data_IF_205958235163
#
_entry.id   IF_205958235163
#
_cell.length_a   1.000
_cell.length_b   1.000
_cell.length_c   1.000
_cell.angle_alpha   90.00
_cell.angle_beta   90.00
_cell.angle_gamma   90.00
#
_symmetry.space_group_name_H-M   'P 1'
#
loop_
_entity.id
_entity.type
_entity.pdbx_description
1 polymer ?
#
# COMPACT_ATOMS: atom_id res chain seq x y z
N UNK A 1 3.44 20.49 25.96
CA UNK A 1 2.82 21.18 24.27
C UNK A 1 3.79 21.62 23.99
N UNK A 2 4.72 21.22 23.79
CA UNK A 2 6.13 22.26 22.75
C UNK A 2 5.43 22.08 21.31
N UNK A 3 4.87 23.54 20.99
CA UNK A 3 4.35 24.14 19.78
C UNK A 3 5.53 23.29 18.48
N UNK A 4 5.42 23.15 17.90
CA UNK A 4 6.35 22.51 16.36
C UNK A 4 6.15 23.89 16.22
N UNK A 5 7.31 24.27 15.36
CA UNK A 5 7.59 25.60 14.69
C UNK A 5 7.13 25.57 13.48
N UNK A 6 6.35 27.32 13.18
CA UNK A 6 5.69 27.79 12.43
C UNK A 6 5.99 27.25 11.14
N UNK A 7 7.25 26.67 10.69
CA UNK A 7 7.56 26.36 9.39
C UNK A 7 6.85 24.61 9.72
N UNK A 8 6.72 23.68 10.18
CA UNK A 8 6.72 22.09 10.07
C UNK A 8 5.10 22.04 10.63
N UNK A 9 4.48 23.32 10.99
CA UNK A 9 2.91 23.56 10.83
C UNK A 9 2.12 23.38 9.67
N UNK A 10 2.78 23.88 8.67
CA UNK A 10 2.93 24.14 7.02
C UNK A 10 3.20 22.75 6.38
N UNK A 11 4.41 21.95 6.93
CA UNK A 11 4.59 21.45 6.37
C UNK A 11 3.38 19.94 6.04
N UNK A 12 3.27 19.86 7.27
CA UNK A 12 2.32 18.92 7.89
C UNK A 12 0.74 19.20 7.00
N UNK A 13 0.50 20.88 7.03
CA UNK A 13 -0.62 20.91 6.41
C UNK A 13 -0.35 20.31 4.87
N UNK A 14 0.64 20.66 4.13
CA UNK A 14 0.85 19.98 2.72
C UNK A 14 0.52 18.54 2.84
N UNK A 15 1.25 17.86 3.21
CA UNK A 15 0.40 16.74 3.58
C UNK A 15 -0.63 15.94 3.73
N UNK A 16 -1.03 17.00 4.82
CA UNK A 16 -2.73 16.43 4.76
C UNK A 16 -3.84 17.41 3.61
N UNK A 17 -3.15 18.07 2.99
CA UNK A 17 -4.09 18.22 1.82
C UNK A 17 -3.75 16.85 0.71
N UNK A 18 -2.43 16.89 0.63
CA UNK A 18 -2.21 15.86 -0.25
C UNK A 18 -2.71 14.69 -0.19
N UNK A 19 -2.99 13.98 1.44
CA UNK A 19 -3.46 12.95 1.38
C UNK A 19 -5.34 13.59 0.87
N UNK A 20 -5.72 14.36 1.74
CA UNK A 20 -7.15 14.30 0.92
C UNK A 20 -7.63 14.46 -0.20
N UNK A 21 -6.95 14.74 -1.38
CA UNK A 21 -6.79 15.08 -2.77
C UNK A 21 -6.80 13.57 -3.52
N UNK A 22 -6.52 12.58 -2.43
CA UNK A 22 -6.34 11.12 -3.12
C UNK A 22 -7.37 10.27 -2.10
N UNK A 23 -8.46 10.29 -1.95
CA UNK A 23 -9.10 10.34 -0.90
C UNK A 23 -9.90 8.39 -0.60
N UNK A 24 -9.98 8.13 -1.79
CA UNK A 24 -10.12 6.76 -2.02
C UNK A 24 -9.11 5.75 -1.69
N UNK A 25 -7.97 5.76 -1.51
CA UNK A 25 -6.88 4.88 -1.13
C UNK A 25 -6.83 4.54 0.03
N UNK A 26 -7.00 5.70 0.71
CA UNK A 26 -6.45 5.22 2.26
C UNK A 26 -7.44 6.32 3.45
N UNK A 27 -7.89 5.85 4.36
CA UNK A 27 -8.92 6.55 5.12
C UNK A 27 -7.49 6.91 5.74
N UNK A 28 -6.91 8.08 5.40
CA UNK A 28 -5.83 9.14 6.63
C UNK A 28 -7.34 10.40 6.74
N UNK A 29 -8.56 10.28 6.54
CA UNK A 29 -9.31 11.32 6.51
C UNK A 29 -10.13 10.50 7.65
N UNK A 30 -9.95 9.08 8.00
CA UNK A 30 -10.83 8.63 8.98
C UNK A 30 -10.84 9.33 10.26
N UNK A 31 -12.01 8.99 10.36
CA UNK A 31 -12.48 9.91 12.02
C UNK A 31 -11.70 8.92 13.09
N UNK A 32 -11.64 7.79 13.04
CA UNK A 32 -11.22 6.68 13.67
C UNK A 32 -9.07 6.91 14.14
N UNK A 33 -8.68 7.72 13.10
CA UNK A 33 -7.81 8.23 13.49
C UNK A 33 -7.26 9.41 14.21
N UNK A 34 -6.57 9.35 15.58
CA UNK A 34 -6.89 10.30 16.32
C UNK A 34 -6.24 11.42 15.79
N UNK A 35 -6.58 12.97 16.29
CA UNK A 35 -6.16 14.41 15.58
C UNK A 35 -4.53 14.18 15.76
N UNK A 36 -4.15 14.37 16.66
CA UNK A 36 -2.77 14.04 17.23
C UNK A 36 -1.64 13.42 16.35
N UNK A 37 -2.51 11.82 15.16
CA UNK A 37 -1.80 11.29 14.67
C UNK A 37 -2.08 11.10 13.86
N UNK A 38 -2.94 12.51 12.92
CA UNK A 38 -2.81 12.42 11.22
C UNK A 38 -2.43 13.11 10.69
N UNK A 39 -1.74 14.52 11.14
CA UNK A 39 -0.24 14.77 10.62
C UNK A 39 0.93 13.76 10.79
N UNK A 40 1.02 13.08 11.28
CA UNK A 40 2.18 11.41 10.96
C UNK A 40 1.34 10.93 9.79
N UNK A 41 0.64 10.47 10.18
CA UNK A 41 -0.08 9.49 8.89
C UNK A 41 -0.12 10.24 7.66
N UNK A 42 -0.72 11.14 7.79
CA UNK A 42 -0.44 11.98 6.25
C UNK A 42 0.37 11.61 5.77
N UNK A 43 2.00 12.23 6.54
CA UNK A 43 3.61 12.74 6.13
C UNK A 43 3.96 11.22 5.26
N UNK A 44 3.32 10.20 6.28
CA UNK A 44 3.56 8.83 6.36
C UNK A 44 3.23 8.83 4.54
N UNK A 45 1.97 8.92 4.12
CA UNK A 45 0.94 8.84 2.78
C UNK A 45 1.59 9.42 1.74
N UNK A 46 1.63 10.63 2.58
CA UNK A 46 2.17 11.79 1.32
C UNK A 46 3.97 11.09 0.66
N UNK A 47 4.31 10.53 1.54
CA UNK A 47 6.37 9.84 1.16
C UNK A 47 5.41 8.77 0.64
N UNK A 48 4.63 7.86 0.77
CA UNK A 48 4.35 6.62 0.03
C UNK A 48 3.83 6.79 -1.53
N UNK A 49 2.88 8.03 -1.46
CA UNK A 49 2.08 8.48 -2.45
C UNK A 49 2.98 8.64 -3.73
N UNK A 50 4.05 9.87 -3.21
CA UNK A 50 5.06 10.48 -4.41
C UNK A 50 5.61 9.88 -5.04
N UNK A 51 6.40 8.27 -3.78
CA UNK A 51 7.02 7.45 -4.54
C UNK A 51 6.20 6.16 -5.51
N UNK A 52 5.11 6.29 -5.32
CA UNK A 52 4.18 5.35 -6.18
C UNK A 52 3.85 5.44 -7.43
N UNK A 53 3.66 7.09 -7.43
CA UNK A 53 3.47 8.06 -8.67
C UNK A 53 4.32 8.06 -9.61
N UNK A 54 6.15 8.12 -8.79
CA UNK A 54 7.25 8.25 -9.68
C UNK A 54 7.47 6.70 -10.37
N UNK A 55 6.49 5.66 -9.93
CA UNK A 55 7.01 4.54 -10.18
C UNK A 55 6.18 4.00 -11.73
N UNK A 56 4.54 4.63 -11.60
CA UNK A 56 3.45 4.18 -12.59
C UNK A 56 3.31 5.54 -13.36
N UNK A 57 3.34 6.37 -12.56
CA UNK A 57 3.12 7.55 -13.76
C UNK A 57 3.44 7.86 -15.58
N UNK A 58 2.58 7.65 -16.46
CA UNK A 58 2.69 7.51 -17.50
C UNK A 58 4.32 9.23 -18.09
N UNK A 59 4.62 8.72 -19.02
CA UNK A 59 5.84 9.95 -19.61
C UNK A 59 7.25 10.08 -18.77
N UNK A 60 7.37 9.06 -18.09
CA UNK A 60 8.89 8.75 -17.60
C UNK A 60 9.63 7.19 -18.69
N UNK A 61 10.57 7.49 -18.87
CA UNK A 61 11.29 6.18 -19.24
C UNK A 61 11.72 5.21 -18.15
N UNK A 62 11.95 4.04 -17.81
CA UNK A 62 12.55 3.52 -16.84
C UNK A 62 13.88 3.52 -16.09
N UNK A 63 14.38 4.82 -16.66
CA UNK A 63 15.83 5.03 -16.56
C UNK A 63 14.95 6.24 -15.25
N UNK A 64 14.62 7.04 -15.56
CA UNK A 64 14.15 8.27 -14.92
C UNK A 64 13.18 7.66 -13.92
N UNK A 65 12.22 7.12 -14.04
CA UNK A 65 11.58 6.45 -12.34
C UNK A 65 12.45 5.97 -11.57
N UNK A 66 13.74 4.60 -12.10
CA UNK A 66 14.92 4.62 -11.15
C UNK A 66 15.19 5.73 -10.40
N UNK A 67 15.81 6.53 -11.35
CA UNK A 67 16.49 8.35 -10.74
C UNK A 67 15.47 8.85 -9.71
N UNK A 68 14.48 8.74 -10.49
CA UNK A 68 13.34 9.78 -8.95
C UNK A 68 13.39 8.86 -7.73
N UNK A 69 13.48 7.70 -7.90
CA UNK A 69 12.98 6.83 -6.08
C UNK A 69 14.23 6.75 -5.66
N UNK A 70 15.50 6.58 -6.50
CA UNK A 70 16.95 6.60 -6.05
C UNK A 70 17.02 7.83 -5.18
N UNK A 71 16.75 9.57 -5.60
CA UNK A 71 16.84 10.50 -5.40
C UNK A 71 15.89 10.76 -4.07
N UNK A 72 14.71 10.11 -4.12
CA UNK A 72 14.18 9.86 -3.08
C UNK A 72 14.25 9.33 -1.69
N UNK A 73 15.15 7.91 -2.34
CA UNK A 73 15.94 7.36 -1.12
C UNK A 73 16.70 7.87 -0.24
N UNK A 74 17.52 9.36 -0.69
CA UNK A 74 18.82 9.70 -0.94
C UNK A 74 18.08 11.09 0.31
N UNK A 75 17.16 11.32 -0.09
CA UNK A 75 16.11 12.72 0.65
C UNK A 75 16.04 12.02 1.98
N UNK A 76 15.15 10.51 1.84
CA UNK A 76 15.02 9.80 3.31
C UNK A 76 16.13 10.10 4.03
N UNK A 77 17.22 9.77 3.68
CA UNK A 77 18.16 9.47 4.53
C UNK A 77 18.68 10.64 5.29
N UNK A 78 18.66 12.07 4.40
CA UNK A 78 19.19 13.36 5.02
C UNK A 78 18.25 13.54 5.96
N UNK A 79 16.66 13.80 5.73
CA UNK A 79 15.46 14.18 6.56
C UNK A 79 15.89 13.08 7.64
N UNK A 80 16.31 12.13 8.09
CA UNK A 80 16.09 11.38 9.36
C UNK A 80 17.63 11.97 9.49
N UNK A 81 18.19 12.33 9.40
CA UNK A 81 20.21 12.33 9.75
C UNK A 81 20.09 14.07 10.09
N UNK A 82 19.20 14.33 9.36
CA UNK A 82 19.22 16.32 10.15
C UNK A 82 18.95 16.36 11.20
N UNK A 83 19.37 16.81 12.10
CA UNK A 83 19.03 17.40 13.74
C UNK A 83 18.17 18.09 14.05
N UNK A 84 18.19 19.43 13.06
CA UNK A 84 17.68 20.56 13.12
C UNK A 84 15.94 20.40 12.25
N UNK A 85 15.64 19.91 11.39
CA UNK A 85 14.75 19.66 10.53
C UNK A 85 15.37 20.33 8.98
N UNK A 86 16.69 20.79 8.80
CA UNK A 86 17.42 21.61 7.62
C UNK A 86 17.37 19.92 6.57
N UNK A 87 16.45 20.15 5.59
CA UNK A 87 16.27 18.79 4.58
C UNK A 87 17.63 20.24 3.02
N UNK A 88 18.80 19.41 3.43
CA UNK A 88 19.73 19.71 2.13
C UNK A 88 19.44 19.22 0.98
N UNK A 89 19.02 20.25 -0.33
CA UNK A 89 18.19 19.62 -1.28
C UNK A 89 19.43 19.40 -2.27
N UNK A 90 19.45 18.10 -2.42
CA UNK A 90 20.32 17.25 -3.28
C UNK A 90 20.07 18.43 -4.72
N UNK A 91 21.19 18.81 -5.46
CA UNK A 91 21.29 19.83 -6.22
C UNK A 91 20.14 19.49 -7.98
N UNK A 92 19.65 20.58 -8.17
CA UNK A 92 18.54 20.61 -8.96
C UNK A 92 18.75 19.95 -10.09
N UNK A 93 18.18 19.07 -10.65
CA UNK A 93 17.87 18.78 -11.79
C UNK A 93 16.41 19.11 -12.32
N UNK A 94 16.27 20.19 -13.38
CA UNK A 94 14.84 20.55 -13.71
C UNK A 94 14.51 20.01 -14.57
N UNK A 95 13.87 19.30 -14.68
CA UNK A 95 12.33 18.51 -15.38
C UNK A 95 11.41 17.40 -14.31
N UNK A 96 10.80 17.61 -14.15
CA UNK A 96 9.50 16.40 -13.55
C UNK A 96 8.09 17.42 -14.55
N UNK A 97 7.30 17.15 -14.98
CA UNK A 97 6.05 17.97 -15.19
C UNK A 97 5.37 16.71 -13.76
N UNK A 98 4.81 17.71 -12.94
CA UNK A 98 3.32 17.41 -12.62
C UNK A 98 3.48 16.76 -11.11
N UNK A 99 4.52 15.45 -11.00
CA UNK A 99 4.67 14.84 -9.83
C UNK A 99 5.32 16.28 -8.43
N UNK A 100 4.82 16.14 -7.45
CA UNK A 100 4.87 17.41 -6.49
C UNK A 100 5.85 18.35 -6.56
N UNK A 101 5.11 19.71 -6.63
CA UNK A 101 6.56 20.55 -7.03
C UNK A 101 7.73 20.52 -5.75
N UNK A 102 8.96 21.25 -6.13
CA UNK A 102 9.92 21.09 -5.11
C UNK A 102 9.66 21.62 -3.83
N UNK A 103 8.86 22.24 -3.43
CA UNK A 103 8.62 23.13 -2.30
C UNK A 103 7.43 21.73 -1.26
N UNK A 104 7.07 21.22 -2.08
CA UNK A 104 5.64 20.19 -1.49
C UNK A 104 6.97 18.90 -1.25
N UNK A 105 7.63 18.42 -2.16
CA UNK A 105 8.28 17.56 -1.90
C UNK A 105 9.75 17.91 -0.14
N UNK A 106 10.08 19.01 -0.12
CA UNK A 106 11.12 19.56 0.82
C UNK A 106 9.92 19.23 2.27
N UNK A 107 8.51 20.20 1.74
CA UNK A 107 7.47 19.67 2.88
C UNK A 107 7.24 18.08 3.75
N UNK A 108 7.31 17.45 2.41
CA UNK A 108 7.24 15.92 2.96
C UNK A 108 7.82 15.54 3.99
N UNK A 109 9.30 15.45 3.25
CA UNK A 109 10.16 15.23 3.90
C UNK A 109 10.57 15.81 5.22
N UNK A 110 10.71 17.08 5.73
CA UNK A 110 10.68 17.53 6.70
C UNK A 110 9.63 17.00 7.66
N UNK A 111 7.78 17.15 7.15
CA UNK A 111 7.26 16.39 8.01
C UNK A 111 7.14 14.59 8.40
N UNK A 112 7.92 14.20 7.37
CA UNK A 112 8.32 12.89 7.85
C UNK A 112 9.59 12.32 8.93
N UNK A 113 10.29 13.50 8.39
CA UNK A 113 11.68 13.77 8.95
C UNK A 113 11.63 13.73 10.27
N UNK A 114 10.86 14.45 10.72
CA UNK A 114 9.85 14.71 12.38
C UNK A 114 9.18 13.62 12.59
N UNK A 115 8.46 13.03 11.71
CA UNK A 115 7.23 11.69 12.26
C UNK A 115 8.78 10.66 12.56
N UNK A 116 9.24 10.61 11.60
CA UNK A 116 9.93 9.04 12.14
C UNK A 116 10.80 9.37 13.78
N UNK A 117 11.30 10.47 13.70
CA UNK A 117 12.07 10.98 14.96
C UNK A 117 11.45 10.73 16.21
N UNK A 118 10.02 11.85 16.17
CA UNK A 118 9.29 11.94 17.07
C UNK A 118 8.38 10.61 17.26
N UNK A 119 8.09 9.49 16.97
CA UNK A 119 7.69 9.03 16.68
C UNK A 119 8.27 7.25 16.81
N UNK A 120 9.48 7.51 16.84
CA UNK A 120 10.52 6.54 16.66
C UNK A 120 10.59 5.03 15.79
N UNK A 121 9.95 5.82 14.37
CA UNK A 121 10.17 5.22 13.42
C UNK A 121 11.08 4.20 12.27
N UNK A 122 10.96 3.45 12.38
CA UNK A 122 12.64 2.15 11.90
C UNK A 122 12.21 2.90 10.45
N UNK A 123 13.60 3.78 9.91
CA UNK A 123 13.68 4.00 8.28
C UNK A 123 13.48 2.82 7.71
N UNK A 124 14.25 1.11 8.12
CA UNK A 124 14.03 0.30 6.76
C UNK A 124 12.57 -0.14 6.44
N UNK A 125 11.34 0.25 7.39
CA UNK A 125 10.31 0.02 6.90
C UNK A 125 9.93 0.79 5.33
N UNK A 126 10.56 2.36 5.41
CA UNK A 126 10.40 3.29 3.82
C UNK A 126 11.24 3.10 3.20
N UNK A 127 12.39 2.45 3.45
CA UNK A 127 13.29 1.36 2.80
C UNK A 127 12.87 0.52 1.60
N UNK A 128 12.57 -0.42 2.57
CA UNK A 128 11.35 -1.28 1.94
C UNK A 128 10.30 -0.89 0.89
N UNK A 129 9.64 -0.02 1.65
CA UNK A 129 8.27 0.36 0.49
C UNK A 129 9.17 0.77 -1.06
N UNK A 130 9.99 1.61 -0.89
CA UNK A 130 10.71 2.16 -2.00
C UNK A 130 11.35 0.79 -2.81
N UNK A 131 12.62 0.06 -2.18
CA UNK A 131 12.50 -0.96 -3.01
C UNK A 131 11.25 -1.85 -3.81
N UNK A 132 9.90 -1.50 -3.12
CA UNK A 132 9.22 -2.26 -3.99
C UNK A 132 8.92 -1.63 -4.74
N UNK A 133 8.56 -0.27 -5.04
CA UNK A 133 8.42 0.89 -5.91
C UNK A 133 8.96 0.65 -7.31
N UNK A 134 10.89 0.47 -6.58
CA UNK A 134 11.65 0.07 -7.73
C UNK A 134 11.63 -1.20 -8.21
N UNK A 135 11.26 -2.33 -7.83
CA UNK A 135 10.95 -3.38 -8.22
C UNK A 135 9.67 -3.18 -9.46
N UNK A 136 8.45 -2.71 -8.97
CA UNK A 136 7.48 -2.20 -9.79
C UNK A 136 7.26 -1.53 -11.42
N UNK A 137 8.98 -1.06 -11.50
CA UNK A 137 9.60 -0.36 -12.89
C UNK A 137 10.11 -1.16 -13.33
N UNK A 138 10.49 -2.69 -12.90
CA UNK A 138 11.22 -3.56 -14.21
C UNK A 138 10.38 -4.97 -13.82
N UNK A 139 10.12 -5.49 -12.80
CA UNK A 139 9.00 -6.86 -12.79
C UNK A 139 7.53 -6.61 -13.28
N UNK A 140 7.59 -7.48 -13.81
CA UNK A 140 5.71 -7.64 -14.50
C UNK A 140 5.64 -8.86 -13.96
N UNK A 141 6.29 -9.94 -13.44
CA UNK A 141 5.34 -11.28 -13.72
C UNK A 141 6.59 -12.06 -12.42
N UNK A 142 5.80 -12.75 -11.59
CA UNK A 142 6.38 -13.64 -10.47
C UNK A 142 6.35 -14.85 -10.99
N UNK A 143 7.54 -15.69 -11.03
CA UNK A 143 7.66 -17.02 -11.00
C UNK A 143 7.09 -17.77 -9.71
N UNK A 144 7.13 -18.28 -9.05
CA UNK A 144 6.75 -18.51 -7.50
C UNK A 144 6.03 -17.69 -6.25
N UNK A 145 5.48 -18.43 -5.52
CA UNK A 145 4.50 -17.76 -4.53
C UNK A 145 5.57 -17.24 -3.47
N UNK A 146 7.40 -17.38 -3.57
CA UNK A 146 8.09 -16.66 -2.68
C UNK A 146 8.36 -15.33 -3.34
N UNK A 147 8.26 -15.44 -4.41
CA UNK A 147 8.67 -14.44 -5.10
C UNK A 147 7.82 -13.09 -5.16
N UNK A 148 6.58 -13.50 -4.98
CA UNK A 148 5.40 -12.94 -4.38
C UNK A 148 5.47 -12.55 -2.79
N UNK A 149 5.39 -13.41 -2.01
CA UNK A 149 5.45 -12.91 -0.49
C UNK A 149 6.59 -12.21 -0.67
N UNK A 150 8.11 -11.76 -1.30
CA UNK A 150 8.90 -10.92 -0.63
C UNK A 150 8.40 -9.82 -1.04
N UNK A 151 7.71 -10.03 -2.66
CA UNK A 151 7.15 -8.48 -2.25
C UNK A 151 6.13 -8.06 -1.86
N UNK A 152 5.71 -8.84 -0.98
CA UNK A 152 4.52 -8.28 -0.52
C UNK A 152 4.71 -7.78 1.16
N UNK A 153 6.19 -8.62 1.34
CA UNK A 153 6.95 -8.12 2.53
C UNK A 153 7.65 -6.89 2.28
N UNK A 154 7.82 -6.01 1.03
CA UNK A 154 8.16 -4.84 0.84
C UNK A 154 7.31 -3.73 0.86
N UNK A 155 6.27 -4.17 -0.01
CA UNK A 155 5.25 -3.20 -0.54
C UNK A 155 4.05 -2.93 0.39
N UNK A 156 3.81 -4.17 1.09
CA UNK A 156 2.45 -4.05 2.15
C UNK A 156 2.30 -4.12 2.82
N UNK A 157 3.35 -4.89 3.87
CA UNK A 157 4.28 -4.82 5.31
C UNK A 157 4.30 -3.96 6.24
N UNK A 158 5.11 -3.21 5.17
CA UNK A 158 5.67 -2.32 6.06
C UNK A 158 4.56 -1.00 6.47
N UNK A 159 3.60 -0.97 5.68
CA UNK A 159 2.59 -0.28 6.01
C UNK A 159 1.73 -0.51 7.62
N UNK A 160 1.39 -1.91 7.32
CA UNK A 160 0.79 -2.12 8.49
C UNK A 160 1.46 -2.12 9.82
N UNK A 161 3.33 -2.73 10.07
CA UNK A 161 4.22 -2.29 11.15
C UNK A 161 4.32 -0.66 11.46
N UNK A 162 4.15 0.51 9.88
CA UNK A 162 4.21 1.56 10.45
C UNK A 162 3.04 2.37 11.41
N UNK A 163 1.94 1.67 10.92
CA UNK A 163 0.30 2.33 11.87
C UNK A 163 0.47 1.42 13.19
N UNK A 164 0.98 0.21 13.49
CA UNK A 164 1.12 -0.24 14.48
C UNK A 164 2.14 1.09 15.28
N UNK A 165 3.03 1.12 14.84
CA UNK A 165 4.08 2.47 15.71
C UNK A 165 4.11 3.54 16.09
N UNK A 166 2.78 4.09 15.14
CA UNK A 166 2.05 4.96 15.17
C UNK A 166 1.04 5.09 16.65
N UNK A 167 0.66 4.09 16.53
CA UNK A 167 -0.14 4.10 18.09
C UNK A 167 0.44 3.37 19.33
N UNK A 168 1.79 3.71 18.88
CA UNK A 168 2.30 2.93 20.40
C UNK A 168 2.94 1.75 20.41
N UNK A 169 2.65 0.72 19.42
CA UNK A 169 2.80 -0.96 19.45
C UNK A 169 4.36 -1.31 19.01
N UNK A 170 4.57 -1.95 19.95
CA UNK A 170 6.55 -2.31 19.10
C UNK A 170 6.10 -3.78 19.59
N UNK A 171 5.85 -4.75 18.92
CA UNK A 171 5.71 -6.50 19.50
C UNK A 171 5.30 -6.91 18.18
N UNK A 172 6.65 -8.04 18.31
CA UNK A 172 6.79 -8.76 17.07
C UNK A 172 5.96 -9.88 16.67
N UNK A 173 4.66 -9.94 17.58
CA UNK A 173 3.77 -11.07 17.40
C UNK A 173 2.57 -10.03 16.65
N UNK A 174 2.50 -8.98 17.16
CA UNK A 174 1.52 -7.66 16.27
C UNK A 174 1.84 -7.76 14.79
N UNK A 175 3.18 -7.84 15.04
CA UNK A 175 3.52 -7.35 13.32
C UNK A 175 3.57 -8.60 12.20
N UNK A 176 3.55 -9.51 13.06
CA UNK A 176 3.68 -11.04 12.37
C UNK A 176 1.90 -11.05 11.91
N UNK A 177 1.43 -10.85 12.81
CA UNK A 177 -0.68 -11.17 12.24
C UNK A 177 -0.72 -9.27 11.72
N UNK A 178 -0.28 -8.48 11.72
CA UNK A 178 -0.33 -7.19 10.93
C UNK A 178 0.31 -7.40 9.32
N UNK A 179 1.35 -8.37 8.96
CA UNK A 179 1.45 -8.62 8.20
C UNK A 179 0.68 -9.67 7.18
N UNK A 180 0.49 -10.69 7.70
CA UNK A 180 -0.78 -11.51 7.24
C UNK A 180 -1.84 -11.22 6.86
N UNK A 181 -2.41 -10.08 7.54
CA UNK A 181 -2.94 -8.93 7.30
C UNK A 181 -2.97 -7.92 5.78
N UNK A 182 -1.77 -7.21 6.03
CA UNK A 182 -1.38 -6.35 4.59
C UNK A 182 -1.11 -7.33 3.44
N UNK A 183 -0.27 -8.66 3.76
CA UNK A 183 -0.38 -9.65 2.71
C UNK A 183 -1.53 -10.14 1.99
N UNK A 184 -2.59 -10.10 2.92
CA UNK A 184 -4.02 -10.60 2.34
C UNK A 184 -4.54 -9.63 1.59
N UNK A 185 -4.81 -8.23 2.03
CA UNK A 185 -5.10 -6.83 1.47
C UNK A 185 -4.44 -7.04 -0.38
N UNK A 186 -3.17 -7.42 -0.13
CA UNK A 186 -2.37 -6.72 -1.17
C UNK A 186 -2.79 -7.60 -2.21
N UNK A 187 -2.63 -9.00 -2.00
CA UNK A 187 -3.42 -10.52 -2.82
C UNK A 187 -4.46 -10.13 -3.05
N UNK A 188 -5.98 -9.67 -2.77
CA UNK A 188 -6.82 -9.80 -2.69
C UNK A 188 -7.46 -8.60 -3.93
N UNK A 189 -6.26 -7.30 -3.45
CA UNK A 189 -6.22 -6.48 -4.71
C UNK A 189 -5.42 -6.87 -6.27
N UNK A 190 -4.53 -7.72 -5.86
CA UNK A 190 -4.22 -8.31 -7.49
C UNK A 190 -5.12 -9.33 -8.19
N UNK A 191 -5.82 -9.91 -7.26
CA UNK A 191 -7.36 -10.67 -8.34
C UNK A 191 -8.24 -9.70 -8.24
N UNK A 192 -8.40 -8.98 -7.83
CA UNK A 192 -9.42 -7.70 -7.84
C UNK A 192 -8.99 -7.26 -9.39
N UNK A 193 -8.01 -6.73 -9.02
CA UNK A 193 -7.33 -5.90 -10.53
C UNK A 193 -6.76 -6.75 -11.69
N UNK A 194 -7.04 -8.15 -12.03
CA UNK A 194 -6.42 -9.06 -12.80
C UNK A 194 -6.38 -8.81 -14.15
N UNK A 195 -7.89 -8.20 -14.91
CA UNK A 195 -7.38 -7.53 -15.43
C UNK A 195 -7.02 -6.22 -16.34
N UNK A 196 -7.26 -5.72 -15.24
CA UNK A 196 -6.32 -4.40 -15.28
C UNK A 196 -5.22 -4.25 -15.31
N UNK A 197 -4.02 -5.56 -14.42
CA UNK A 197 -2.98 -5.24 -14.59
C UNK A 197 -2.49 -5.88 -15.55
N UNK A 198 -3.34 -7.05 -16.05
CA UNK A 198 -2.85 -7.67 -17.19
C UNK A 198 -2.98 -6.85 -18.95
N UNK A 199 -3.64 -5.56 -18.88
CA UNK A 199 -3.78 -4.63 -19.83
C UNK A 199 -2.50 -3.73 -19.88
N UNK A 200 -2.43 -3.34 -18.61
CA UNK A 200 -0.57 -2.93 -18.28
C UNK A 200 0.76 -3.73 -18.73
N UNK A 201 0.22 -4.90 -18.80
CA UNK A 201 1.43 -5.74 -18.71
C UNK A 201 1.94 -6.77 -17.59
N UNK A 202 1.15 -5.96 -16.51
CA UNK A 202 1.43 -6.83 -15.18
C UNK A 202 0.83 -8.17 -14.73
N UNK A 203 1.61 -9.01 -14.21
CA UNK A 203 0.59 -10.37 -13.64
C UNK A 203 1.57 -10.78 -12.62
N UNK A 204 0.53 -10.77 -11.36
CA UNK A 204 1.01 -10.93 -9.81
C UNK A 204 0.88 -12.70 -9.32
N UNK A 205 -0.10 -13.03 -10.50
CA UNK A 205 -0.70 -14.62 -10.26
C UNK A 205 0.78 -15.23 -10.17
N UNK A 206 1.17 -15.99 -9.35
CA UNK A 206 2.45 -16.60 -9.70
C UNK A 206 2.73 -17.85 -10.70
N UNK A 207 3.27 -17.98 -11.79
CA UNK A 207 4.18 -19.04 -12.86
C UNK A 207 3.59 -20.43 -12.92
N UNK A 208 4.07 -20.53 -11.56
CA UNK A 208 3.86 -22.08 -11.12
C UNK A 208 2.41 -22.33 -10.69
N UNK A 209 1.44 -21.09 -10.02
CA UNK A 209 0.24 -21.52 -9.53
C UNK A 209 -0.85 -21.80 -10.98
N UNK A 210 -0.61 -20.76 -12.15
CA UNK A 210 -1.12 -20.73 -13.23
C UNK A 210 -1.06 -21.89 -14.07
N UNK A 211 0.66 -22.11 -14.26
CA UNK A 211 1.17 -23.12 -14.99
C UNK A 211 0.07 -24.67 -14.49
N UNK A 212 0.49 -25.15 -12.91
CA UNK A 212 -0.61 -26.10 -12.37
C UNK A 212 -1.93 -25.93 -12.69
N UNK A 213 -2.80 -24.77 -12.71
CA UNK A 213 -4.11 -24.71 -13.39
C UNK A 213 -4.26 -25.42 -14.79
N UNK A 214 -3.11 -25.38 -15.20
CA UNK A 214 -3.44 -25.33 -17.15
C UNK A 214 -3.38 -24.27 -17.21
N UNK A 215 -3.53 -23.26 -16.97
CA UNK A 215 -3.42 -22.05 -17.78
C UNK A 215 -2.83 -21.40 -18.50
N UNK A 216 -2.46 -21.10 -19.65
CA UNK A 216 -1.63 -20.03 -20.61
C UNK A 216 -1.19 -18.84 -20.86
N UNK A 217 -0.35 -18.30 -20.92
CA UNK A 217 -0.19 -16.58 -21.53
C UNK A 217 -1.27 -16.33 -22.75
N UNK A 218 -1.08 -17.53 -23.79
CA UNK A 218 -2.25 -16.62 -25.24
C UNK A 218 -3.91 -17.17 -24.39
N UNK A 219 -3.91 -17.87 -23.53
CA UNK A 219 -5.57 -17.82 -23.12
C UNK A 219 -6.22 -16.47 -22.84
N UNK A 220 -5.33 -15.60 -22.75
CA UNK A 220 -5.44 -13.65 -21.34
C UNK A 220 -5.34 -13.38 -23.25
N UNK A 221 -6.23 -13.22 -23.95
CA UNK A 221 -6.50 -11.91 -25.08
C UNK A 221 -7.35 -10.69 -24.84
N UNK A 222 -6.79 -9.73 -25.53
CA UNK A 222 -7.16 -8.32 -25.40
C UNK A 222 -8.55 -8.45 -25.68
N UNK A 223 -9.56 -8.10 -24.86
CA UNK A 223 -11.20 -8.23 -25.27
C UNK A 223 -11.84 -8.80 -24.62
N UNK A 224 -11.23 -10.03 -23.98
CA UNK A 224 -11.78 -11.00 -23.55
C UNK A 224 -12.96 -10.55 -22.75
N UNK A 225 -14.15 -11.64 -22.71
CA UNK A 225 -15.57 -11.16 -22.25
C UNK A 225 -15.47 -11.74 -20.91
N UNK A 226 -14.30 -12.81 -20.21
CA UNK A 226 -14.74 -13.87 -19.34
C UNK A 226 -13.27 -14.28 -18.90
N UNK A 227 -12.88 -14.55 -17.44
CA UNK A 227 -11.47 -15.19 -17.19
C UNK A 227 -11.28 -16.37 -17.76
N UNK A 228 -10.62 -16.81 -18.41
CA UNK A 228 -10.56 -18.12 -19.12
C UNK A 228 -10.86 -19.57 -17.65
N UNK A 229 -11.08 -20.48 -18.17
CA UNK A 229 -11.47 -21.35 -16.97
C UNK A 229 -10.02 -21.79 -15.97
N UNK A 230 -9.20 -21.79 -16.88
CA UNK A 230 -7.56 -22.24 -16.44
C UNK A 230 -7.37 -21.18 -15.24
N UNK A 231 -7.21 -19.68 -16.01
CA UNK A 231 -7.37 -18.58 -15.41
C UNK A 231 -8.21 -18.61 -13.82
N UNK A 232 -9.57 -19.05 -13.81
CA UNK A 232 -10.30 -19.19 -12.88
C UNK A 232 -9.67 -20.05 -11.75
N UNK A 233 -9.55 -21.49 -12.16
CA UNK A 233 -8.74 -21.77 -11.84
C UNK A 233 -7.48 -21.89 -10.52
N UNK A 234 -6.54 -21.05 -11.48
CA UNK A 234 -5.75 -20.34 -10.98
C UNK A 234 -5.50 -19.42 -9.61
N UNK A 235 -6.77 -18.49 -9.85
CA UNK A 235 -7.21 -16.95 -8.91
C UNK A 235 -8.05 -17.98 -7.91
N UNK A 236 -8.81 -19.32 -8.20
CA UNK A 236 -9.23 -19.73 -6.85
C UNK A 236 -8.64 -20.45 -6.05
N UNK A 237 -7.14 -20.84 -6.26
CA UNK A 237 -6.40 -21.38 -5.87
C UNK A 237 -5.71 -19.99 -4.56
N UNK A 238 -5.08 -19.48 -5.26
CA UNK A 238 -4.73 -17.77 -5.13
C UNK A 238 -6.21 -17.42 -4.47
N UNK A 239 -6.49 -17.18 -3.90
CA UNK A 239 -8.00 -16.84 -3.43
C UNK A 239 -7.92 -17.84 -2.11
N UNK A 240 -7.84 -18.89 -2.04
CA UNK A 240 -8.12 -19.40 -0.98
C UNK A 240 -6.58 -19.75 0.05
N UNK A 241 -5.43 -19.28 -0.64
CA UNK A 241 -4.01 -18.33 0.32
C UNK A 241 -4.16 -17.46 0.90
N UNK A 242 -5.36 -16.57 0.04
CA UNK A 242 -5.62 -15.19 0.51
C UNK A 242 -6.38 -15.26 1.96
N UNK A 243 -7.57 -15.91 1.72
CA UNK A 243 -8.16 -16.63 2.66
C UNK A 243 -7.54 -17.03 3.92
N UNK A 244 -6.61 -18.09 4.20
CA UNK A 244 -6.02 -18.64 5.21
C UNK A 244 -5.02 -17.54 5.88
N UNK A 245 -4.24 -16.42 5.11
CA UNK A 245 -3.66 -15.07 5.35
C UNK A 245 -4.43 -14.25 6.24
N UNK A 246 -5.88 -13.92 5.97
CA UNK A 246 -6.83 -13.24 6.17
C UNK A 246 -7.04 -14.00 7.82
N UNK A 247 -6.83 -15.28 7.85
CA UNK A 247 -7.49 -15.88 9.05
C UNK A 247 -6.24 -16.05 10.17
N UNK A 248 -5.41 -16.18 9.71
CA UNK A 248 -3.73 -16.05 10.26
C UNK A 248 -4.02 -14.75 11.25
N UNK A 249 -4.05 -13.71 10.17
CA UNK A 249 -3.76 -12.42 10.52
C UNK A 249 -5.14 -11.91 11.82
N UNK A 250 -6.46 -12.55 11.78
CA UNK A 250 -7.22 -12.19 12.59
C UNK A 250 -6.89 -11.65 14.00
N UNK A 251 -6.37 -12.71 14.79
CA UNK A 251 -6.15 -12.40 15.91
C UNK A 251 -5.42 -11.27 16.64
N UNK A 252 -4.97 -10.25 15.53
CA UNK A 252 -4.14 -8.66 15.49
C UNK A 252 -5.41 -7.91 16.22
N UNK A 253 -6.86 -8.28 15.67
CA UNK A 253 -8.18 -7.65 15.71
C UNK A 253 -8.64 -7.39 17.33
N UNK A 254 -8.54 -8.47 17.93
CA UNK A 254 -8.48 -9.20 19.55
C UNK A 254 -7.25 -8.03 20.35
N UNK A 255 -6.08 -8.57 19.65
CA UNK A 255 -5.18 -7.75 20.57
C UNK A 255 -4.69 -6.33 20.83
N UNK A 256 -5.20 -5.71 19.80
CA UNK A 256 -5.35 -3.95 19.77
C UNK A 256 -6.98 -3.35 20.48
N UNK A 257 -6.44 -2.26 20.72
CA UNK A 257 -7.22 -1.69 21.78
C UNK A 257 -7.77 0.11 20.92
N UNK A 258 -8.99 0.54 21.83
CA UNK A 258 -9.19 1.49 20.98
C UNK A 258 -9.65 1.56 19.78
N UNK A 259 -9.26 3.10 18.97
CA UNK A 259 -9.77 3.36 17.89
C UNK A 259 -8.91 2.74 16.94
N UNK A 260 -7.68 2.18 16.92
CA UNK A 260 -7.04 1.07 15.83
C UNK A 260 -7.45 -0.10 15.81
N UNK A 261 -8.45 -0.49 16.82
CA UNK A 261 -9.10 -1.85 16.90
C UNK A 261 -10.22 -2.02 16.04
N UNK A 262 -10.96 -0.60 15.60
CA UNK A 262 -12.18 -0.36 14.87
C UNK A 262 -11.41 -0.50 13.08
N UNK A 263 -10.77 0.76 13.17
CA UNK A 263 -10.21 0.95 11.95
C UNK A 263 -9.17 -0.89 11.67
N UNK A 264 -8.62 -1.61 12.42
CA UNK A 264 -7.99 -2.48 11.61
C UNK A 264 -9.33 -3.53 11.72
N UNK A 265 -10.21 -3.84 12.00
CA UNK A 265 -11.33 -4.61 11.57
C UNK A 265 -12.01 -4.09 10.68
N UNK A 266 -12.48 -2.90 10.43
CA UNK A 266 -13.06 -1.95 9.23
C UNK A 266 -12.67 -2.44 7.53
N UNK A 267 -10.77 -2.49 7.89
CA UNK A 267 -9.95 -2.64 6.64
C UNK A 267 -10.14 -4.18 6.73
N UNK A 268 -9.98 -5.41 8.09
CA UNK A 268 -9.70 -6.62 7.57
C UNK A 268 -11.37 -7.48 6.91
N UNK A 269 -12.60 -6.46 7.27
CA UNK A 269 -13.63 -7.07 7.15
C UNK A 269 -13.77 -6.01 5.72
N UNK A 270 -13.45 -5.65 5.49
CA UNK A 270 -13.24 -4.42 3.93
C UNK A 270 -13.08 -5.59 2.83
N UNK A 271 -11.33 -6.03 3.28
CA UNK A 271 -10.52 -6.80 2.09
C UNK A 271 -11.26 -8.42 2.45
N UNK A 272 -11.47 -8.47 3.41
CA UNK A 272 -12.22 -10.21 3.02
C UNK A 272 -13.46 -10.49 2.61
N UNK A 273 -14.39 -8.69 2.53
CA UNK A 273 -15.03 -8.49 1.67
C UNK A 273 -15.39 -8.41 0.17
N UNK A 274 -14.32 -7.92 -0.29
CA UNK A 274 -13.93 -7.98 -1.75
C UNK A 274 -13.28 -9.33 -2.14
N UNK A 275 -13.04 -10.10 -1.02
CA UNK A 275 -12.48 -11.65 -1.62
C UNK A 275 -13.53 -12.34 -1.42
N UNK A 276 -14.72 -12.04 -0.95
CA UNK A 276 -16.03 -13.02 -0.52
C UNK A 276 -17.02 -12.75 -1.98
N UNK A 277 -16.23 -11.31 -2.68
CA UNK A 277 -17.45 -10.69 -4.15
C UNK A 277 -16.70 -11.58 -5.05
N UNK A 278 -15.27 -11.77 -5.35
CA UNK A 278 -14.15 -12.30 -6.00
C UNK A 278 -14.58 -14.01 -6.32
N UNK A 279 -14.66 -14.60 -4.74
CA UNK A 279 -15.73 -15.94 -4.78
C UNK A 279 -17.11 -16.32 -5.02
N UNK A 280 -17.77 -15.27 -5.27
CA UNK A 280 -19.09 -15.16 -5.29
C UNK A 280 -19.14 -15.28 -6.72
N UNK A 281 -18.54 -14.33 -7.55
CA UNK A 281 -18.02 -14.14 -8.98
C UNK A 281 -17.43 -15.08 -9.60
N UNK A 282 -16.82 -16.19 -8.88
CA UNK A 282 -15.98 -17.38 -9.32
C UNK A 282 -15.03 -17.07 -9.77
N UNK A 283 -14.51 -16.20 -8.95
CA UNK A 283 -12.89 -15.87 -9.75
C UNK A 283 -12.69 -15.21 -11.65
N UNK A 284 -13.81 -14.51 -11.97
CA UNK A 284 -13.93 -13.98 -12.82
C UNK A 284 -13.99 -12.36 -13.24
N UNK A 285 -12.89 -11.87 -13.15
CA UNK A 285 -12.69 -10.47 -12.61
C UNK A 285 -12.51 -9.59 -13.82
N UNK A 286 -12.82 -10.28 -15.31
CA UNK A 286 -12.49 -9.85 -16.13
C UNK A 286 -14.21 -9.64 -16.40
N UNK A 287 -15.42 -10.33 -16.05
CA UNK A 287 -16.61 -10.28 -16.35
C UNK A 287 -17.35 -9.41 -15.23
N UNK A 288 -16.45 -8.93 -14.35
CA UNK A 288 -17.21 -7.76 -13.44
C UNK A 288 -15.99 -7.80 -12.00
N UNK A 289 -15.17 -6.89 -12.41
CA UNK A 289 -14.45 -6.44 -11.30
C UNK A 289 -15.20 -5.94 -9.99
N UNK A 290 -14.96 -6.94 -9.27
CA UNK A 290 -15.60 -6.70 -7.89
C UNK A 290 -15.29 -5.63 -7.44
N UNK A 291 -16.19 -4.97 -6.59
CA UNK A 291 -16.40 -3.07 -6.18
C UNK A 291 -17.81 -3.49 -5.04
N UNK A 292 -17.34 -2.69 -3.53
CA UNK A 292 -18.03 -2.39 -2.75
C UNK A 292 -19.00 -1.78 -2.60
N UNK A 293 -20.12 -1.82 -2.30
CA UNK A 293 -20.91 -0.92 -2.55
C UNK A 293 -21.85 -0.65 -1.27
N UNK A 294 -23.10 0.15 -0.92
CA UNK A 294 -23.65 0.34 0.29
C UNK A 294 -24.09 -0.73 0.82
N UNK A 295 -24.65 -1.34 -0.36
CA UNK A 295 -24.87 -3.01 0.98
C UNK A 295 -23.45 -3.92 1.79
N UNK A 296 -22.93 -3.59 1.14
CA UNK A 296 -21.30 -3.96 1.58
C UNK A 296 -20.78 -3.11 2.64
N UNK A 297 -20.90 -2.08 2.55
CA UNK A 297 -20.36 -1.17 3.70
C UNK A 297 -21.76 -1.04 4.58
N UNK A 298 -22.89 -1.39 4.93
CA UNK A 298 -23.48 -2.17 5.85
C UNK A 298 -23.11 -2.94 6.41
N UNK A 299 -22.74 -4.20 5.71
CA UNK A 299 -22.12 -6.03 6.39
C UNK A 299 -20.69 -5.55 6.97
N UNK A 300 -19.99 -4.68 6.19
CA UNK A 300 -18.53 -4.26 7.35
C UNK A 300 -19.23 -3.67 8.15
N UNK A 301 -19.26 -2.57 8.39
CA UNK A 301 -19.98 -1.96 9.43
C UNK A 301 -20.97 -2.86 10.82
N UNK A 302 -21.51 -3.66 10.38
CA UNK A 302 -22.24 -4.71 11.60
C UNK A 302 -21.25 -5.65 11.81
N UNK A 303 -20.20 -6.24 10.68
CA UNK A 303 -19.74 -7.29 11.33
C UNK A 303 -18.08 -6.35 11.90
N UNK A 304 -17.87 -4.81 11.53
CA UNK A 304 -17.29 -4.34 12.65
C UNK A 304 -17.05 -4.72 14.06
N UNK A 305 -18.13 -3.97 14.42
CA UNK A 305 -19.29 -3.84 15.52
C UNK A 305 -19.44 -5.27 16.60
N UNK A 306 -19.35 -5.95 15.86
CA UNK A 306 -19.43 -7.33 16.47
C UNK A 306 -18.18 -8.22 17.00
#
# INVERSE_FOLDING_TARGET
MTGAPSGLAGDYQTCLALAASHYENFPVASWLVPSDLRPHVAAVYAFARTADDFADEDGYTTRERLRLLDEWLERLHAAVGAADGSVVPPGGGAHAAEAASPDTRDAIFRALGHTIRTRGLPVWLFEALLSAFRQDVTVTRYATWEAVDDYCRRSANPVGRIVLRLFGHDDDRLDRWSDAICTALQLTNFWQDFAVDWQRGRLYVPEAEWTAAGARLDHLTSGMASTPREWRRALTACGARTRALFDDGRPLLDHVRGRLRWELRATWHGGARVLERLEQGRFDPVAERPALGLADALVIGWRTLL
#
